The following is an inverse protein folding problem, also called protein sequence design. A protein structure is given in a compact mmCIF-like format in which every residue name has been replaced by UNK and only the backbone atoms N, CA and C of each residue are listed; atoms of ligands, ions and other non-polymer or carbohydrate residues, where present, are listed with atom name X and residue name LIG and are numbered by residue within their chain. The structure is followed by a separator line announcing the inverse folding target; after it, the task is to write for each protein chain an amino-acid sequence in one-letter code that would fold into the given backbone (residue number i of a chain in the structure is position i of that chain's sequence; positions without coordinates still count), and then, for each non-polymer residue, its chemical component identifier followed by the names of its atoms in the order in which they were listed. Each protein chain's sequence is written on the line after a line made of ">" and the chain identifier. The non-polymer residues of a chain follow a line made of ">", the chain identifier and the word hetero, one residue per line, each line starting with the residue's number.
data_IF_345632923725
#
_entry.id   IF_345632923725
#
_cell.length_a   1.000
_cell.length_b   1.000
_cell.length_c   1.000
_cell.angle_alpha   90.00
_cell.angle_beta   90.00
_cell.angle_gamma   90.00
#
_symmetry.space_group_name_H-M   'P 1'
#
loop_
_entity.id
_entity.type
_entity.pdbx_description
1 polymer ?
#
# COMPACT_ATOMS: atom_id res chain seq x y z
N UNK A 1 2.35 -16.38 33.54
CA UNK A 1 2.06 -16.06 31.55
C UNK A 1 2.34 -14.86 31.67
N UNK A 2 3.95 -14.69 30.89
CA UNK A 2 3.94 -13.34 30.09
C UNK A 2 3.28 -13.02 29.01
N UNK A 3 2.90 -11.68 29.31
CA UNK A 3 1.69 -10.91 28.08
C UNK A 3 3.08 -10.47 27.34
N UNK A 4 2.96 -10.98 26.06
CA UNK A 4 3.93 -10.46 25.02
C UNK A 4 3.20 -8.40 24.59
N UNK A 5 3.38 -7.66 25.43
CA UNK A 5 3.03 -6.29 24.76
C UNK A 5 3.68 -6.16 23.70
N UNK A 6 2.79 -6.34 22.31
CA UNK A 6 3.01 -5.98 21.10
C UNK A 6 3.73 -4.32 20.87
N UNK A 7 4.86 -4.46 20.67
CA UNK A 7 5.24 -2.93 20.55
C UNK A 7 4.68 -2.22 19.56
N UNK A 8 4.05 -0.69 19.30
CA UNK A 8 3.32 -0.06 18.98
C UNK A 8 4.41 0.16 17.10
N UNK A 9 3.24 -0.58 16.28
CA UNK A 9 3.39 -0.48 15.12
C UNK A 9 3.45 0.99 14.50
N UNK A 10 5.39 1.64 14.73
CA UNK A 10 5.31 2.90 14.16
C UNK A 10 5.37 3.09 12.65
N UNK A 11 3.71 3.44 12.13
CA UNK A 11 3.69 3.82 10.76
C UNK A 11 4.86 4.25 10.35
N UNK A 12 5.92 4.01 8.92
CA UNK A 12 6.53 4.48 8.53
C UNK A 12 6.64 6.06 7.72
N UNK A 13 7.36 6.85 8.46
CA UNK A 13 6.88 8.44 7.79
C UNK A 13 6.70 8.03 5.62
N UNK A 14 5.37 8.80 5.58
CA UNK A 14 5.20 8.96 3.82
C UNK A 14 6.85 9.46 3.26
N UNK A 15 6.90 8.33 1.77
CA UNK A 15 7.85 8.78 0.99
C UNK A 15 8.41 10.43 1.03
N UNK A 16 9.49 11.13 1.19
CA UNK A 16 9.78 12.15 0.71
C UNK A 16 10.04 12.42 -0.66
N UNK A 17 9.63 14.26 -1.23
CA UNK A 17 9.82 13.82 -2.21
C UNK A 17 10.91 13.49 -3.27
N UNK A 18 12.12 13.96 -2.63
CA UNK A 18 13.58 13.10 -3.35
C UNK A 18 13.37 11.64 -3.61
N UNK A 19 13.03 11.10 -2.52
CA UNK A 19 12.72 9.39 -2.60
C UNK A 19 11.87 8.95 -2.99
N UNK A 20 10.85 9.75 -3.67
CA UNK A 20 10.07 9.47 -4.53
C UNK A 20 10.75 9.36 -5.58
N UNK A 21 11.54 10.66 -6.20
CA UNK A 21 12.23 10.79 -7.24
C UNK A 21 13.29 9.94 -7.83
N UNK A 22 13.93 9.45 -7.06
CA UNK A 22 14.89 8.55 -6.65
C UNK A 22 14.33 6.46 -6.91
N UNK A 23 13.13 6.49 -6.57
CA UNK A 23 12.45 5.19 -6.95
C UNK A 23 11.67 4.82 -8.84
N UNK A 24 11.74 3.85 -9.26
CA UNK A 24 11.23 3.48 -10.40
C UNK A 24 9.50 3.62 -10.75
N UNK A 25 9.63 4.26 -11.25
CA UNK A 25 8.55 5.01 -11.78
C UNK A 25 7.40 3.87 -11.33
N UNK A 26 7.02 2.98 -11.54
CA UNK A 26 6.22 1.66 -11.90
C UNK A 26 5.84 1.34 -9.97
N UNK A 27 7.26 1.46 -8.97
CA UNK A 27 6.49 1.37 -7.88
C UNK A 27 6.51 2.34 -7.53
N UNK A 28 6.79 3.67 -7.42
CA UNK A 28 5.63 5.18 -7.16
C UNK A 28 4.57 4.83 -7.28
N UNK A 29 4.11 4.02 -8.68
CA UNK A 29 2.46 4.14 -9.11
C UNK A 29 2.14 2.98 -8.40
N UNK A 30 2.45 2.10 -8.21
CA UNK A 30 1.83 0.75 -7.01
C UNK A 30 1.80 1.65 -5.83
N UNK A 31 2.69 1.70 -4.78
CA UNK A 31 2.73 2.51 -3.94
C UNK A 31 1.23 3.74 -3.71
N UNK A 32 1.39 4.51 -4.88
CA UNK A 32 -0.05 5.44 -4.86
C UNK A 32 -1.28 4.46 -5.06
N UNK A 33 -1.47 3.51 -5.64
CA UNK A 33 -2.63 2.78 -6.14
C UNK A 33 -2.88 1.82 -5.07
N UNK A 34 -2.00 1.46 -4.63
CA UNK A 34 -1.97 0.87 -2.72
C UNK A 34 -2.74 1.77 -1.49
N UNK A 35 -2.36 2.80 -1.32
CA UNK A 35 -2.33 3.64 -0.14
C UNK A 35 -3.85 4.04 -0.64
N UNK A 36 -4.43 4.21 -2.35
CA UNK A 36 -5.86 4.72 -2.90
C UNK A 36 -6.48 2.95 -2.70
N UNK A 37 -6.05 1.76 -2.31
CA UNK A 37 -6.98 0.90 -2.32
C UNK A 37 -7.05 0.85 -0.64
N UNK A 38 -6.56 0.85 0.11
CA UNK A 38 -6.52 0.88 1.42
C UNK A 38 -7.63 1.97 1.61
N UNK A 39 -7.29 2.93 1.51
CA UNK A 39 -8.16 4.14 1.81
C UNK A 39 -9.57 3.23 1.59
N UNK A 40 -9.86 3.01 0.59
CA UNK A 40 -11.44 3.08 -0.15
C UNK A 40 -11.64 1.43 0.28
N UNK A 41 -10.73 0.46 0.19
CA UNK A 41 -11.59 -0.97 1.03
C UNK A 41 -11.32 -0.74 3.04
N UNK A 42 -11.33 0.30 3.22
CA UNK A 42 -11.01 0.71 5.12
C UNK A 42 -12.55 1.44 5.34
N UNK A 43 -13.50 2.05 4.02
CA UNK A 43 -14.56 3.38 3.99
C UNK A 43 -15.57 2.41 4.43
N UNK A 44 -16.42 2.94 4.99
CA UNK A 44 -17.91 2.30 5.31
C UNK A 44 -18.84 2.45 4.23
N UNK A 45 -19.85 1.77 3.48
CA UNK A 45 -20.89 2.02 2.93
C UNK A 45 -22.23 2.65 3.40
N UNK A 46 -22.34 3.16 4.35
CA UNK A 46 -23.32 3.50 5.18
C UNK A 46 -24.40 4.13 4.37
N UNK A 47 -24.27 4.27 2.93
CA UNK A 47 -25.45 4.45 2.42
C UNK A 47 -25.37 3.66 0.75
N UNK A 48 -25.96 3.32 -0.36
CA UNK A 48 -26.16 2.91 -1.12
C UNK A 48 -25.20 3.73 -2.56
N UNK A 49 -25.57 5.05 -2.00
CA UNK A 49 -24.87 5.88 -3.31
C UNK A 49 -23.01 6.25 -2.80
N UNK A 50 -22.46 6.07 -0.96
CA UNK A 50 -21.64 5.53 -0.58
C UNK A 50 -20.58 4.06 -1.23
N UNK A 51 -21.80 3.36 -1.23
CA UNK A 51 -21.35 2.30 -1.70
C UNK A 51 -20.71 2.04 -2.88
N UNK A 52 -21.82 2.99 -3.65
CA UNK A 52 -21.56 2.99 -5.64
C UNK A 52 -20.04 3.47 -5.82
N UNK A 53 -19.81 4.98 -4.77
CA UNK A 53 -18.57 5.25 -5.16
C UNK A 53 -17.15 4.52 -4.69
N UNK A 54 -17.36 4.00 -3.52
CA UNK A 54 -16.32 2.72 -3.20
C UNK A 54 -16.25 1.53 -4.37
N UNK A 55 -17.37 1.12 -4.45
CA UNK A 55 -16.85 0.16 -5.52
C UNK A 55 -16.59 0.57 -7.19
N UNK A 56 -16.79 1.49 -7.71
CA UNK A 56 -16.29 2.49 -8.10
C UNK A 56 -14.73 2.37 -7.81
N UNK A 57 -14.15 3.36 -7.45
CA UNK A 57 -12.87 3.40 -6.73
C UNK A 57 -11.72 2.33 -6.52
N UNK A 58 -12.70 1.23 -6.20
CA UNK A 58 -11.92 -0.36 -6.01
C UNK A 58 -11.56 -0.77 -7.26
N UNK A 59 -12.22 -0.76 -8.29
CA UNK A 59 -12.51 -1.27 -9.82
C UNK A 59 -11.58 -0.28 -10.46
N UNK A 60 -12.02 0.97 -10.30
CA UNK A 60 -10.46 2.10 -11.21
C UNK A 60 -9.42 1.88 -10.53
N UNK A 61 -8.80 1.61 -9.52
CA UNK A 61 -7.66 1.34 -8.70
C UNK A 61 -7.11 -0.33 -9.15
N UNK A 62 -7.82 -0.99 -9.49
CA UNK A 62 -7.57 -2.30 -9.93
C UNK A 62 -7.08 -2.68 -8.13
N UNK A 63 -7.75 -2.99 -6.89
CA UNK A 63 -7.54 -3.22 -6.03
C UNK A 63 -7.45 -5.02 -5.86
N UNK A 64 -7.91 -5.67 -7.00
CA UNK A 64 -8.14 -6.92 -7.28
C UNK A 64 -6.92 -7.59 -7.42
N UNK A 65 -6.14 -6.87 -8.05
CA UNK A 65 -4.42 -6.69 -9.02
C UNK A 65 -3.76 -6.57 -7.63
N UNK A 66 -3.48 -5.57 -7.09
CA UNK A 66 -2.99 -5.00 -5.86
C UNK A 66 -1.73 -6.05 -5.63
N UNK A 67 -1.86 -7.41 -4.85
CA UNK A 67 -1.12 -8.31 -3.96
C UNK A 67 -0.42 -8.92 -5.38
N UNK A 68 -0.98 -8.84 -6.33
CA UNK A 68 -0.36 -9.84 -7.10
C UNK A 68 0.68 -8.87 -8.12
N UNK A 69 0.45 -7.32 -8.26
CA UNK A 69 1.74 -6.29 -8.87
C UNK A 69 2.44 -6.21 -7.34
N UNK A 70 2.35 -6.19 -6.25
CA UNK A 70 3.48 -6.42 -5.75
C UNK A 70 4.73 -7.39 -5.30
N UNK A 71 4.14 -8.71 -5.64
CA UNK A 71 4.91 -9.81 -6.13
C UNK A 71 5.70 -9.59 -6.91
N UNK A 72 5.21 -8.98 -8.30
CA UNK A 72 6.34 -8.78 -9.60
C UNK A 72 6.99 -7.95 -9.28
N UNK A 73 6.76 -6.77 -8.36
CA UNK A 73 7.72 -5.45 -7.75
C UNK A 73 8.76 -6.81 -7.34
N UNK A 74 8.44 -6.94 -6.67
CA UNK A 74 9.29 -7.56 -5.30
C UNK A 74 10.49 -8.77 -5.87
N UNK A 75 10.03 -9.09 -6.86
CA UNK A 75 10.67 -10.55 -8.04
C UNK A 75 11.75 -9.50 -9.25
N UNK A 76 10.88 -8.19 -9.41
CA UNK A 76 11.96 -7.46 -10.31
C UNK A 76 13.13 -6.85 -9.62
N UNK A 77 12.62 -6.01 -8.41
CA UNK A 77 13.23 -5.10 -7.73
C UNK A 77 14.12 -5.61 -6.37
N UNK A 78 14.19 -7.09 -6.51
CA UNK A 78 14.68 -8.16 -5.31
C UNK A 78 15.68 -7.92 -4.78
N UNK A 79 16.79 -7.48 -5.92
CA UNK A 79 18.03 -6.63 -5.07
C UNK A 79 18.33 -5.51 -4.99
N UNK A 80 17.32 -4.17 -5.20
CA UNK A 80 17.24 -2.86 -5.23
C UNK A 80 17.17 -2.49 -3.48
N UNK A 81 17.93 -2.49 -2.74
CA UNK A 81 17.77 -1.86 -1.12
C UNK A 81 16.56 -1.19 -1.18
N UNK A 82 16.62 0.20 -1.97
CA UNK A 82 15.69 1.03 -1.77
C UNK A 82 14.39 0.88 -2.05
N UNK A 83 14.39 0.04 -3.34
CA UNK A 83 13.11 -0.24 -3.88
C UNK A 83 12.06 -1.38 -2.31
N UNK A 84 13.31 -2.12 -2.04
CA UNK A 84 13.06 -3.59 -1.07
C UNK A 84 12.56 -2.70 0.71
N UNK A 85 13.27 -1.76 0.85
CA UNK A 85 12.90 -0.91 2.30
C UNK A 85 11.36 -0.07 1.49
N UNK A 86 11.29 0.44 0.99
CA UNK A 86 9.83 1.14 0.34
C UNK A 86 8.49 -0.18 0.24
N UNK A 87 8.97 -1.36 -0.11
CA UNK A 87 7.72 -1.68 -0.21
C UNK A 87 7.72 -3.08 1.41
N UNK A 88 8.42 -3.08 1.67
CA UNK A 88 8.38 -3.67 3.26
C UNK A 88 7.81 -2.61 4.19
N UNK A 89 7.83 -1.44 3.78
CA UNK A 89 7.16 -0.22 4.36
C UNK A 89 5.66 -0.05 4.11
N UNK A 90 5.44 -0.43 2.62
CA UNK A 90 4.06 -0.46 3.03
C UNK A 90 3.51 -1.75 3.25
N UNK A 91 4.15 -2.63 3.17
CA UNK A 91 3.39 -4.10 3.79
C UNK A 91 2.80 -3.91 5.36
N UNK A 92 3.80 -3.54 6.11
CA UNK A 92 3.74 -3.44 6.66
C UNK A 92 2.34 -2.07 8.21
N UNK A 93 2.12 -0.88 6.75
CA UNK A 93 1.20 0.27 6.92
C UNK A 93 -0.02 -0.57 7.04
N UNK A 94 -0.06 -2.15 6.84
CA UNK A 94 -1.34 -2.41 5.85
C UNK A 94 -2.02 -3.72 7.28
N UNK A 95 -1.21 -3.67 8.24
CA UNK A 95 -1.19 -4.79 9.13
C UNK A 95 -1.23 -4.34 10.98
#
# INVERSE_FOLDING_TARGET
>A
MLAHLAAPVRADPPLSPAERKSLPAEVVTYLDRLMGCNHWSGEEAYDAARGRQIAAAVKTLRCDAVEADEKRLRQRYGRDPAVRKVLDAAAHAQG
#
